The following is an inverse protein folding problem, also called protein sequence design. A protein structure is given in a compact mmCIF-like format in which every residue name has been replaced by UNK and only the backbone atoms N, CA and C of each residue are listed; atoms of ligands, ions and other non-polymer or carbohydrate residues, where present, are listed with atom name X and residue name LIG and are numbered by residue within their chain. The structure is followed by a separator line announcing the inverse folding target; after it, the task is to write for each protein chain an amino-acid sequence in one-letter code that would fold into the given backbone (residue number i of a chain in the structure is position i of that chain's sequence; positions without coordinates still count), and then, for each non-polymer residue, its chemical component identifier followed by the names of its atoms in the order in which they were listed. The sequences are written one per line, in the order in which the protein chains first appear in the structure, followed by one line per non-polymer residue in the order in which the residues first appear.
data_IF_795652643559
#
_entry.id   IF_795652643559
#
_cell.length_a   1.000
_cell.length_b   1.000
_cell.length_c   1.000
_cell.angle_alpha   90.00
_cell.angle_beta   90.00
_cell.angle_gamma   90.00
#
_symmetry.space_group_name_H-M   'P 1'
#
loop_
_entity.id
_entity.type
_entity.pdbx_description
1 polymer ?
#
# COMPACT_ATOMS: atom_id res chain seq x y z
N UNK A 1 -31.97 15.18 1.68
CA UNK A 1 -31.16 15.28 1.18
C UNK A 1 -29.87 14.48 1.84
N UNK A 2 -29.69 13.44 2.76
CA UNK A 2 -28.58 13.86 3.64
C UNK A 2 -27.99 12.74 4.07
N UNK A 3 -28.64 11.35 3.93
CA UNK A 3 -28.56 10.36 4.37
C UNK A 3 -27.51 9.41 3.46
N UNK A 4 -27.62 9.93 2.12
CA UNK A 4 -27.32 9.25 0.63
C UNK A 4 -26.00 10.02 0.68
N UNK A 5 -25.18 11.64 1.01
CA UNK A 5 -23.73 11.88 1.18
C UNK A 5 -23.16 10.87 2.38
N UNK A 6 -23.70 10.91 3.49
CA UNK A 6 -22.89 9.99 4.27
C UNK A 6 -22.67 8.72 4.03
N UNK A 7 -23.42 7.99 3.09
CA UNK A 7 -23.10 6.28 2.79
C UNK A 7 -22.46 5.95 1.62
N UNK A 8 -22.34 7.56 0.44
CA UNK A 8 -21.34 7.34 -0.39
C UNK A 8 -20.13 7.25 0.57
N UNK A 9 -19.26 8.57 0.98
CA UNK A 9 -18.21 8.82 1.63
C UNK A 9 -17.94 7.81 2.62
N UNK A 10 -18.55 6.66 3.63
CA UNK A 10 -18.56 6.02 3.95
C UNK A 10 -18.38 4.63 3.00
N UNK A 11 -18.89 4.24 1.98
CA UNK A 11 -18.42 3.70 0.94
C UNK A 11 -17.21 4.28 0.10
N UNK A 12 -17.00 5.06 -0.20
CA UNK A 12 -15.70 5.57 -0.68
C UNK A 12 -14.18 5.17 -0.23
N UNK A 13 -14.40 5.62 1.41
CA UNK A 13 -13.31 5.82 2.48
C UNK A 13 -13.10 4.07 2.44
N UNK A 14 -14.44 3.20 2.90
CA UNK A 14 -14.28 1.74 2.40
C UNK A 14 -13.71 0.99 1.48
N UNK A 15 -13.19 1.80 0.06
CA UNK A 15 -12.83 1.30 -0.94
C UNK A 15 -11.43 1.84 -0.92
N UNK A 16 -11.11 2.43 -0.37
CA UNK A 16 -9.65 2.84 0.17
C UNK A 16 -8.82 2.21 0.79
N UNK A 17 -9.81 2.51 1.78
CA UNK A 17 -9.15 1.17 2.94
C UNK A 17 -8.90 -0.27 2.36
N UNK A 18 -9.63 -0.71 1.74
CA UNK A 18 -9.63 -2.11 1.19
C UNK A 18 -8.36 -1.94 0.25
N UNK A 19 -8.42 -0.90 -0.92
CA UNK A 19 -7.43 -0.84 -1.53
C UNK A 19 -6.13 -0.50 -1.07
N UNK A 20 -5.52 0.11 0.19
CA UNK A 20 -4.34 -0.08 0.46
C UNK A 20 -4.14 -1.60 1.78
N UNK A 21 -5.42 -1.94 2.01
CA UNK A 21 -5.10 -3.37 2.25
C UNK A 21 -4.53 -4.05 1.35
N UNK A 22 -5.15 -3.93 0.46
CA UNK A 22 -4.86 -5.13 -1.06
C UNK A 22 -3.19 -4.93 -1.74
N UNK A 23 -3.00 -3.42 -1.66
CA UNK A 23 -1.64 -3.37 -2.31
C UNK A 23 -0.58 -3.07 -1.19
N UNK A 24 -0.38 -3.24 -0.21
CA UNK A 24 -0.16 -3.70 1.29
C UNK A 24 0.07 -4.94 1.29
N UNK A 25 -0.54 -6.47 1.07
CA UNK A 25 -0.53 -7.76 0.58
C UNK A 25 -0.09 -8.10 -0.53
N UNK A 26 0.29 -7.35 -1.67
CA UNK A 26 0.74 -7.06 -2.83
C UNK A 26 2.47 -7.05 -2.60
N UNK A 27 2.98 -5.93 -1.74
CA UNK A 27 3.84 -5.87 -1.61
C UNK A 27 4.75 -6.99 -0.32
N UNK A 28 3.76 -7.27 0.58
CA UNK A 28 4.47 -8.35 1.17
C UNK A 28 4.45 -9.62 0.11
N UNK A 29 3.73 -9.95 -0.19
CA UNK A 29 3.81 -10.95 -1.50
C UNK A 29 5.04 -11.16 -2.02
N UNK A 30 5.11 -9.75 -2.84
CA UNK A 30 6.17 -9.75 -3.25
C UNK A 30 7.94 -10.07 -3.09
N UNK A 31 7.62 -9.42 -1.85
CA UNK A 31 8.95 -9.33 -0.48
C UNK A 31 9.08 -10.96 -0.01
N UNK A 32 7.96 -12.12 -0.01
CA UNK A 32 7.97 -12.89 0.54
C UNK A 32 8.88 -13.68 -0.64
N UNK A 33 8.13 -13.36 -2.03
CA UNK A 33 8.94 -14.08 -3.22
C UNK A 33 10.60 -13.82 -3.49
N UNK A 34 10.95 -12.34 -2.99
CA UNK A 34 12.03 -12.30 -3.39
C UNK A 34 13.32 -13.19 -2.20
N UNK A 35 12.65 -12.97 -1.09
CA UNK A 35 13.60 -13.92 -0.13
C UNK A 35 13.47 -15.46 -0.59
N UNK A 36 12.23 -15.66 -0.82
CA UNK A 36 12.00 -17.21 -1.01
C UNK A 36 13.22 -17.60 -2.10
N UNK A 37 12.72 -16.90 -3.38
CA UNK A 37 13.42 -17.13 -4.45
C UNK A 37 15.58 -16.57 -4.49
N UNK A 38 15.75 -15.73 -3.47
CA UNK A 38 17.11 -15.22 -3.31
C UNK A 38 17.25 -14.63 -4.42
N UNK A 39 16.21 -13.71 -5.43
CA UNK A 39 16.61 -12.65 -6.19
C UNK A 39 15.97 -11.57 -6.05
N UNK A 40 16.62 -10.41 -6.50
CA UNK A 40 15.61 -9.15 -6.55
C UNK A 40 14.69 -9.24 -6.94
N UNK A 41 14.03 -8.69 -6.45
CA UNK A 41 12.27 -7.79 -7.07
C UNK A 41 12.65 -6.87 -8.34
N UNK A 42 11.84 -6.60 -9.35
CA UNK A 42 11.97 -5.97 -10.26
C UNK A 42 10.74 -5.19 -10.12
N UNK A 43 9.68 -5.73 -9.53
CA UNK A 43 8.15 -4.54 -9.26
C UNK A 43 7.94 -4.32 -7.89
N UNK A 44 9.17 -4.44 -6.52
CA UNK A 44 8.82 -3.86 -5.91
C UNK A 44 8.65 -1.98 -5.53
N UNK A 45 9.58 -1.71 -6.19
CA UNK A 45 9.02 -0.09 -5.99
C UNK A 45 8.09 0.29 -6.64
N UNK A 46 7.61 -0.27 -7.90
CA UNK A 46 6.51 -0.26 -8.63
C UNK A 46 5.03 -0.09 -7.55
N UNK A 47 5.22 -1.44 -6.52
CA UNK A 47 4.24 -1.99 -6.29
C UNK A 47 4.37 -0.90 -4.80
N UNK A 48 5.26 -0.52 -4.14
CA UNK A 48 5.15 0.56 -2.95
C UNK A 48 4.63 1.93 -3.61
N UNK A 49 4.87 2.09 -4.74
CA UNK A 49 3.95 2.98 -5.11
C UNK A 49 3.07 3.51 -5.40
N UNK A 50 2.47 2.43 -5.56
CA UNK A 50 0.66 1.84 -5.52
C UNK A 50 0.59 2.23 -4.29
N UNK A 51 0.88 1.39 -3.36
CA UNK A 51 0.53 1.81 -2.03
C UNK A 51 0.60 2.61 -1.40
N UNK A 52 1.87 3.58 -1.89
CA UNK A 52 1.65 4.99 -1.09
C UNK A 52 1.01 5.97 -1.76
N UNK A 53 0.41 5.88 -2.84
CA UNK A 53 -0.98 6.91 -3.51
C UNK A 53 -2.00 6.22 -2.76
N UNK A 54 -2.44 5.39 -2.76
CA UNK A 54 -3.38 4.35 -2.04
C UNK A 54 -3.16 5.34 -0.82
N UNK A 55 -2.42 5.54 -0.01
CA UNK A 55 -2.76 6.11 1.42
C UNK A 55 -3.10 7.58 1.40
N UNK A 56 -2.30 8.30 0.27
CA UNK A 56 -2.47 9.71 0.28
C UNK A 56 -4.20 10.02 -0.39
N UNK A 57 -4.41 9.32 -1.34
CA UNK A 57 -6.15 8.82 -1.58
C UNK A 57 -7.09 8.93 0.02
N UNK A 58 -6.37 7.94 0.80
CA UNK A 58 -7.40 7.98 2.40
C UNK A 58 -6.57 9.24 2.69
N UNK A 59 -5.43 9.93 3.19
CA UNK A 59 -5.52 11.03 4.04
C UNK A 59 -6.09 12.07 3.10
N UNK A 60 -6.39 12.01 2.08
CA UNK A 60 -6.94 13.36 1.92
C UNK A 60 -8.96 13.34 2.05
N UNK A 61 -9.14 12.32 1.88
CA UNK A 61 -10.35 11.83 2.16
C UNK A 61 -10.74 12.00 3.75
N UNK A 62 -9.84 11.77 4.48
CA UNK A 62 -9.53 12.11 5.65
C UNK A 62 -9.73 12.98 6.12
N UNK A 63 -8.86 14.09 5.84
CA UNK A 63 -8.62 15.85 5.69
C UNK A 63 -10.44 16.34 5.42
N UNK A 64 -11.07 15.72 4.97
CA UNK A 64 -12.65 16.09 3.96
C UNK A 64 -13.77 15.89 5.31
N UNK A 65 -13.47 15.28 5.65
CA UNK A 65 -14.61 14.58 6.84
C UNK A 65 -14.79 15.86 7.93
N UNK A 66 -13.92 16.06 8.47
CA UNK A 66 -14.60 17.08 9.15
C UNK A 66 -15.41 18.48 8.91
N UNK A 67 -15.40 18.84 7.62
CA UNK A 67 -16.07 19.81 6.97
C UNK A 67 -17.70 19.01 6.43
N UNK A 68 -17.91 17.57 6.75
CA UNK A 68 -19.01 16.69 6.48
C UNK A 68 -20.03 16.84 7.73
N UNK A 69 -19.47 16.57 8.96
CA UNK A 69 -19.63 16.81 10.15
C UNK A 69 -19.93 17.73 11.08
N UNK A 70 -18.66 18.88 10.95
CA UNK A 70 -19.24 20.30 11.29
C UNK A 70 -20.02 21.13 10.74
N UNK A 71 -20.72 20.80 9.55
CA UNK A 71 -21.55 21.29 8.83
C UNK A 71 -23.30 20.32 8.88
N UNK A 72 -23.33 19.94 9.95
CA UNK A 72 -24.31 19.67 9.95
C UNK A 72 -25.47 20.66 10.84
N UNK A 73 -26.24 21.59 10.26
CA UNK A 73 -26.69 22.46 11.01
C UNK A 73 -28.21 21.41 11.63
N UNK A 74 -28.46 21.94 12.87
CA UNK A 74 -29.83 21.15 13.39
C UNK A 74 -30.91 21.42 12.52
N UNK A 75 -31.87 20.30 12.10
CA UNK A 75 -33.00 20.80 10.62
C UNK A 75 -34.05 20.88 12.21
N UNK A 76 -33.98 21.74 12.68
CA UNK A 76 -35.37 22.19 13.41
C UNK A 76 -36.66 21.86 12.86
N UNK A 77 -37.80 21.31 13.36
CA UNK A 77 -39.24 20.88 13.00
C UNK A 77 -39.38 22.37 13.68
N UNK A 78 -40.01 23.27 11.91
CA UNK A 78 -40.53 24.49 12.92
C UNK A 78 -41.76 24.26 13.16
N UNK A 79 -42.00 25.40 14.33
CA UNK A 79 -42.89 26.13 15.17
C UNK A 79 -43.93 25.03 15.81
N UNK A 80 -43.75 25.41 16.53
CA UNK A 80 -44.93 25.37 18.05
C UNK A 80 -44.08 26.07 19.15
N UNK A 81 -44.72 27.34 19.18
CA UNK A 81 -44.18 28.28 20.59
C UNK A 81 -43.67 27.66 21.78
N UNK A 82 -43.08 28.08 22.48
CA UNK A 82 -42.90 27.84 24.17
C UNK A 82 -42.29 26.96 24.65
N UNK A 83 -40.96 26.32 24.96
CA UNK A 83 -39.92 26.26 25.76
C UNK A 83 -38.80 26.63 25.78
N UNK A 84 -38.29 26.91 26.36
CA UNK A 84 -36.16 27.29 26.88
C UNK A 84 -35.52 26.49 25.94
N UNK A 85 -34.95 27.26 25.47
CA UNK A 85 -33.72 27.28 24.68
C UNK A 85 -33.03 26.02 25.25
N UNK A 86 -32.69 24.56 25.02
CA UNK A 86 -32.04 23.35 25.95
C UNK A 86 -30.44 23.47 25.27
N UNK A 87 -29.66 23.97 25.52
CA UNK A 87 -27.94 23.79 25.21
C UNK A 87 -27.59 22.51 24.71
N UNK A 88 -28.79 21.14 25.54
CA UNK A 88 -27.88 20.04 25.44
C UNK A 88 -28.31 19.22 24.40
N UNK A 89 -28.81 19.61 23.50
CA UNK A 89 -29.59 18.95 22.31
C UNK A 89 -28.44 18.78 21.32
N UNK A 90 -27.78 20.11 21.18
CA UNK A 90 -26.46 20.33 20.09
C UNK A 90 -25.12 19.56 20.81
N UNK A 91 -24.97 19.20 22.10
CA UNK A 91 -24.16 18.59 22.77
C UNK A 91 -24.35 17.00 22.49
N UNK A 92 -25.37 16.46 22.63
CA UNK A 92 -25.74 15.38 22.30
C UNK A 92 -25.59 15.10 20.90
N UNK A 93 -26.00 15.43 19.83
CA UNK A 93 -25.31 15.33 18.23
C UNK A 93 -24.02 15.23 18.06
N UNK A 94 -23.48 16.47 17.98
CA UNK A 94 -22.21 16.22 18.42
C UNK A 94 -21.66 15.12 19.00
N UNK A 95 -21.28 15.08 19.73
CA UNK A 95 -21.32 13.81 20.66
C UNK A 95 -21.58 12.45 19.90
N UNK A 96 -22.67 12.37 19.16
CA UNK A 96 -23.28 10.91 18.30
C UNK A 96 -22.31 10.83 17.09
N UNK A 97 -22.11 12.23 16.44
CA UNK A 97 -21.24 12.60 15.36
C UNK A 97 -19.45 12.24 15.46
N UNK A 98 -18.87 12.20 16.95
CA UNK A 98 -17.81 11.99 16.98
C UNK A 98 -17.46 10.44 17.32
N UNK A 99 -18.83 9.60 18.15
CA UNK A 99 -18.68 8.35 17.92
C UNK A 99 -18.84 7.59 16.94
N UNK A 100 -19.32 8.07 15.81
CA UNK A 100 -19.08 7.92 14.16
C UNK A 100 -17.52 7.60 13.50
N UNK A 101 -17.58 9.33 13.80
CA UNK A 101 -15.77 9.08 13.38
C UNK A 101 -14.65 8.80 13.89
N UNK A 102 -14.47 8.52 15.09
CA UNK A 102 -13.28 8.32 16.36
C UNK A 102 -12.81 6.68 15.30
N UNK A 103 -14.42 5.85 15.22
CA UNK A 103 -13.84 4.46 14.80
C UNK A 103 -13.13 4.20 13.18
N UNK A 104 -13.82 5.40 12.96
CA UNK A 104 -13.37 5.50 11.33
C UNK A 104 -11.47 5.94 11.01
N UNK A 105 -11.02 6.91 11.97
CA UNK A 105 -9.63 7.58 12.31
C UNK A 105 -9.04 6.48 12.96
N UNK A 106 -9.79 5.90 13.55
CA UNK A 106 -8.67 4.92 14.07
C UNK A 106 -8.00 3.73 13.68
N UNK A 107 -9.06 3.02 12.39
CA UNK A 107 -8.97 2.76 10.88
C UNK A 107 -8.03 2.78 10.27
N UNK A 108 -8.16 4.10 9.32
CA UNK A 108 -6.84 4.60 8.65
C UNK A 108 -5.93 5.09 9.78
N UNK A 109 -5.45 5.53 10.74
CA UNK A 109 -4.21 5.68 11.41
C UNK A 109 -3.22 3.97 11.61
N UNK A 110 -4.28 3.26 11.82
CA UNK A 110 -3.90 1.47 11.84
C UNK A 110 -3.08 1.40 10.42
N UNK A 111 -3.77 1.52 9.19
CA UNK A 111 -3.45 1.31 8.18
C UNK A 111 -2.71 2.26 7.75
N UNK A 112 -2.63 3.39 8.00
CA UNK A 112 -1.17 4.12 7.63
C UNK A 112 0.36 3.49 7.87
N UNK A 113 0.20 3.60 10.17
CA UNK A 113 0.98 2.44 10.59
C UNK A 113 1.54 1.07 10.29
N UNK A 114 0.59 0.70 9.36
CA UNK A 114 0.92 -0.82 8.62
C UNK A 114 1.44 -0.66 7.68
N UNK A 115 1.55 0.68 6.58
CA UNK A 115 1.83 0.75 5.43
C UNK A 115 3.13 0.75 5.46
N UNK A 116 3.26 2.38 7.15
CA UNK A 116 4.49 2.44 7.09
C UNK A 116 5.72 1.24 7.71
N UNK A 117 5.00 0.04 8.52
CA UNK A 117 5.88 -0.90 9.44
C UNK A 117 6.39 -1.89 7.42
N UNK A 118 5.47 -2.16 6.36
CA UNK A 118 5.74 -2.43 5.18
C UNK A 118 7.45 -1.51 5.08
N UNK A 119 7.20 -0.10 4.57
CA UNK A 119 7.86 0.27 3.92
C UNK A 119 9.29 -0.04 4.68
N UNK A 120 9.70 -0.16 5.94
CA UNK A 120 10.95 -0.64 6.81
C UNK A 120 10.56 -1.99 6.29
N UNK A 121 10.03 -2.87 6.27
CA UNK A 121 10.14 -4.30 5.84
C UNK A 121 11.01 -4.38 4.14
N UNK A 122 10.59 -3.33 3.51
CA UNK A 122 11.00 -3.46 2.25
C UNK A 122 12.54 -3.11 2.34
N UNK A 123 12.86 -1.59 2.89
CA UNK A 123 13.95 -1.55 3.07
C UNK A 123 15.11 -2.48 3.43
N UNK A 124 14.39 -3.43 5.06
CA UNK A 124 15.76 -4.49 5.55
C UNK A 124 15.18 -6.08 4.41
N UNK A 125 14.85 -5.88 3.52
CA UNK A 125 14.50 -6.88 2.75
C UNK A 125 16.09 -6.45 1.59
N UNK A 126 15.76 -5.72 1.14
CA UNK A 126 16.70 -5.04 0.25
C UNK A 126 18.02 -4.56 0.61
N UNK A 127 18.59 -4.44 1.87
CA UNK A 127 19.48 -4.85 2.81
C UNK A 127 19.84 -6.24 3.03
N UNK A 128 19.07 -7.09 2.86
CA UNK A 128 19.22 -8.57 2.94
C UNK A 128 19.64 -8.76 1.75
N UNK A 129 19.52 -8.57 0.91
CA UNK A 129 19.39 -9.13 -0.73
C UNK A 129 20.47 -8.51 -0.79
N UNK A 130 21.24 -7.09 -0.30
CA UNK A 130 22.82 -7.07 -0.66
C UNK A 130 23.59 -7.76 -0.14
N UNK A 131 23.60 -7.69 1.07
CA UNK A 131 24.69 -8.64 2.21
C UNK A 131 24.34 -10.30 1.99
N UNK A 132 23.58 -10.56 1.42
CA UNK A 132 23.26 -12.02 0.80
C UNK A 132 23.75 -12.27 -0.44
N UNK A 133 24.01 -11.29 -1.53
CA UNK A 133 24.05 -11.47 -2.75
C UNK A 133 23.33 -11.74 -3.72
N UNK A 134 21.59 -11.45 -3.51
CA UNK A 134 20.86 -11.97 -4.43
C UNK A 134 20.70 -11.60 -5.69
N UNK A 135 20.31 -12.94 -6.42
CA UNK A 135 20.71 -12.50 -8.15
C UNK A 135 19.78 -11.40 -8.75
N UNK A 136 19.99 -10.98 -9.69
CA UNK A 136 18.89 -10.15 -10.61
C UNK A 136 18.03 -11.21 -11.43
N UNK A 137 16.56 -10.49 -10.95
CA UNK A 137 15.28 -11.47 -12.10
C UNK A 137 15.81 -11.94 -13.05
N UNK A 138 17.04 -12.69 -13.79
CA UNK A 138 16.92 -12.91 -14.81
C UNK A 138 18.36 -13.47 -14.99
N UNK A 139 19.04 -13.73 -14.48
CA UNK A 139 20.64 -14.33 -13.88
C UNK A 139 20.46 -15.96 -14.59
N UNK A 140 19.94 -16.31 -15.75
CA UNK A 140 20.34 -17.66 -16.33
C UNK A 140 21.73 -17.44 -16.03
N UNK A 141 22.50 -17.91 -15.41
CA UNK A 141 24.11 -18.30 -15.63
C UNK A 141 24.10 -18.93 -17.50
N UNK A 142 25.04 -17.69 -18.15
CA UNK A 142 25.23 -18.59 -19.27
C UNK A 142 26.62 -19.02 -18.90
N UNK A 143 25.99 -20.58 -19.34
CA UNK A 143 26.64 -21.89 -19.01
C UNK A 143 28.44 -21.32 -20.19
N UNK A 144 29.22 -20.89 -19.84
CA UNK A 144 30.41 -20.70 -20.32
C UNK A 144 30.94 -21.89 -20.98
N UNK A 145 30.24 -22.80 -21.45
CA UNK A 145 30.59 -23.71 -22.33
C UNK A 145 32.46 -23.49 -23.15
N UNK A 146 33.05 -23.61 -22.38
CA UNK A 146 34.65 -23.15 -22.86
C UNK A 146 34.71 -24.64 -23.62
N UNK A 147 35.03 -24.14 -24.76
CA UNK A 147 35.41 -25.39 -25.87
C UNK A 147 36.33 -25.36 -26.08
N UNK A 148 37.13 -26.12 -25.52
CA UNK A 148 38.62 -26.34 -25.72
C UNK A 148 38.53 -26.50 -27.31
N UNK A 149 38.97 -26.45 -28.62
CA UNK A 149 39.62 -26.40 -29.11
C UNK A 149 41.01 -27.16 -29.32
N UNK A 150 41.82 -27.85 -28.64
CA UNK A 150 42.90 -28.70 -29.28
C UNK A 150 43.23 -29.15 -30.65
N UNK A 151 43.31 -28.30 -31.10
CA UNK A 151 43.50 -28.69 -32.94
C UNK A 151 45.34 -29.36 -32.99
N UNK A 152 45.34 -30.66 -32.68
CA UNK A 152 46.58 -31.34 -32.94
C UNK A 152 46.59 -31.47 -34.42
N UNK A 153 48.19 -30.54 -35.19
CA UNK A 153 48.56 -30.82 -36.86
C UNK A 153 48.82 -32.26 -36.46
N UNK A 154 48.59 -33.13 -37.20
CA UNK A 154 49.14 -34.20 -37.59
C UNK A 154 50.09 -34.45 -39.03
N UNK A 155 51.31 -33.79 -38.68
CA UNK A 155 52.05 -33.92 -39.65
C UNK A 155 53.26 -35.41 -39.90
N UNK A 156 52.58 -36.41 -40.50
CA UNK A 156 53.62 -37.31 -41.00
C UNK A 156 53.32 -37.20 -42.56
N UNK A 157 54.13 -36.55 -43.60
CA UNK A 157 54.58 -36.72 -44.88
C UNK A 157 55.65 -35.61 -45.09
N UNK A 158 56.54 -36.20 -44.84
CA UNK A 158 57.98 -36.40 -46.55
C UNK A 158 59.00 -36.53 -46.15
N UNK A 159 59.81 -37.71 -45.92
CA UNK A 159 60.97 -38.57 -46.00
C UNK A 159 60.84 -39.29 -47.41
N UNK A 160 61.13 -38.43 -49.03
CA UNK A 160 61.89 -38.66 -49.83
C UNK A 160 62.63 -37.55 -50.49
N UNK A 161 63.95 -37.40 -50.84
CA UNK A 161 64.84 -38.50 -51.20
C UNK A 161 65.98 -37.39 -50.59
#
# INVERSE_FOLDING_TARGET
MNKQVSELTKKHISNIAMKVSSDSSTVIKELAKTMKTMKKSTAIDLLVGEMNYAVLELQEDLKSLPNLFINRQPQLPQESDDCPENNNTKAEAEAVALMDIIPLVTLASLLIEIVARIEGMVGAVEELAELAEFKAAGDRKANQNQTTNKVVPDQHALRRV
#
